data_IF_369372887778
#
_entry.id   IF_369372887778
#
_cell.length_a   1.000
_cell.length_b   1.000
_cell.length_c   1.000
_cell.angle_alpha   90.00
_cell.angle_beta   90.00
_cell.angle_gamma   90.00
#
_symmetry.space_group_name_H-M   'P 1'
#
loop_
_entity.id
_entity.type
_entity.pdbx_description
1 polymer ?
#
# COMPACT_ATOMS: atom_id res chain seq x y z
N UNK A 1 16.70 -11.69 -1.84
CA UNK A 1 15.07 -11.07 -1.28
C UNK A 1 14.78 -12.43 -1.02
N UNK A 2 14.30 -11.74 0.68
CA UNK A 2 13.24 -12.90 1.38
C UNK A 2 12.12 -12.28 1.61
N UNK A 3 11.16 -12.84 1.12
CA UNK A 3 9.64 -12.95 1.40
C UNK A 3 9.64 -13.89 2.69
N UNK A 4 8.64 -13.26 3.25
CA UNK A 4 8.36 -13.79 4.89
C UNK A 4 6.65 -13.28 4.78
N UNK A 5 5.84 -14.42 4.59
CA UNK A 5 4.66 -14.45 4.60
C UNK A 5 4.11 -13.99 5.74
N UNK A 6 2.72 -13.33 6.31
CA UNK A 6 2.14 -12.75 7.25
C UNK A 6 3.20 -12.41 8.79
N UNK A 7 4.20 -11.54 8.21
CA UNK A 7 4.78 -11.02 9.36
C UNK A 7 4.17 -10.03 10.05
N UNK A 8 3.93 -9.61 11.12
CA UNK A 8 3.53 -8.73 12.08
C UNK A 8 4.49 -7.76 12.09
N UNK A 9 4.11 -6.68 11.78
CA UNK A 9 4.64 -5.38 11.94
C UNK A 9 4.85 -4.46 13.71
N UNK A 10 5.93 -3.76 13.64
CA UNK A 10 5.64 -3.18 14.98
C UNK A 10 6.47 -2.27 14.83
N UNK A 11 6.07 -0.90 15.56
CA UNK A 11 6.51 0.34 15.44
C UNK A 11 7.90 0.76 16.37
N UNK A 12 8.31 -0.18 17.42
CA UNK A 12 9.13 -0.76 17.76
C UNK A 12 9.43 -1.92 18.36
N UNK A 13 10.25 -2.62 18.93
CA UNK A 13 11.01 -3.80 19.02
C UNK A 13 9.92 -4.07 20.82
N UNK A 14 9.91 -3.09 21.68
CA UNK A 14 9.27 -3.07 23.02
C UNK A 14 7.59 -3.28 22.57
N UNK A 15 7.15 -2.90 21.70
CA UNK A 15 5.45 -2.37 21.34
C UNK A 15 5.18 -3.91 21.42
N UNK A 16 4.33 -4.40 22.67
CA UNK A 16 3.37 -5.34 23.21
C UNK A 16 2.59 -5.77 21.69
N UNK A 17 1.53 -4.82 21.36
CA UNK A 17 0.43 -5.17 20.21
C UNK A 17 1.36 -4.83 19.00
N UNK A 18 1.12 -6.05 17.84
CA UNK A 18 1.86 -5.83 16.35
C UNK A 18 0.79 -4.55 15.97
N UNK A 19 1.58 -3.81 15.28
CA UNK A 19 0.98 -2.58 14.20
C UNK A 19 -0.28 -3.66 13.16
N UNK A 20 0.70 -4.24 13.04
CA UNK A 20 -0.89 -5.26 11.81
C UNK A 20 0.10 -6.51 10.96
N UNK A 21 -0.99 -6.93 10.62
CA UNK A 21 0.02 -8.20 10.12
C UNK A 21 -0.32 -7.93 8.44
N UNK A 22 0.77 -8.00 7.67
CA UNK A 22 1.35 -7.84 6.32
C UNK A 22 1.05 -8.63 5.64
N UNK A 23 0.43 -8.91 4.10
CA UNK A 23 0.47 -9.89 3.78
C UNK A 23 1.72 -10.11 3.13
N UNK A 24 2.81 -9.88 2.44
CA UNK A 24 3.94 -9.73 2.16
C UNK A 24 5.11 -8.84 2.24
N UNK A 25 5.57 -9.21 3.30
CA UNK A 25 6.52 -8.24 4.02
C UNK A 25 8.11 -8.49 3.09
N UNK A 26 8.97 -7.59 2.75
CA UNK A 26 9.78 -8.29 1.82
C UNK A 26 11.35 -7.27 2.28
N UNK A 27 12.33 -8.41 2.68
CA UNK A 27 13.47 -8.41 3.31
C UNK A 27 14.49 -7.76 3.12
N UNK A 28 15.35 -6.92 2.86
CA UNK A 28 16.59 -7.13 2.28
C UNK A 28 17.72 -7.56 3.05
N UNK A 29 18.56 -8.76 2.70
CA UNK A 29 19.18 -8.94 3.69
C UNK A 29 20.61 -7.69 4.05
N UNK A 30 21.18 -7.73 3.01
CA UNK A 30 22.39 -6.94 2.58
C UNK A 30 22.11 -5.64 3.32
N UNK A 31 20.91 -4.92 3.99
CA UNK A 31 20.45 -3.64 4.62
C UNK A 31 20.24 -4.33 6.35
N UNK A 32 19.72 -5.85 6.26
CA UNK A 32 20.21 -6.06 7.80
C UNK A 32 21.68 -6.56 7.95
N UNK A 33 22.39 -6.36 7.59
CA UNK A 33 24.06 -6.83 7.92
C UNK A 33 24.47 -5.38 8.50
N UNK A 34 24.39 -4.15 7.55
CA UNK A 34 24.72 -2.82 8.21
C UNK A 34 23.94 -2.10 8.98
N UNK A 35 22.79 -2.54 9.32
CA UNK A 35 21.67 -1.74 10.17
C UNK A 35 21.19 -2.64 12.21
N UNK A 36 21.31 -3.90 11.49
CA UNK A 36 21.21 -5.44 12.59
C UNK A 36 19.95 -5.25 12.93
N UNK A 37 19.02 -4.04 12.17
CA UNK A 37 17.12 -4.17 12.61
C UNK A 37 16.22 -4.41 11.16
N UNK A 38 15.73 -5.94 11.58
CA UNK A 38 15.24 -6.46 10.46
C UNK A 38 13.75 -6.05 10.38
N UNK A 39 13.42 -4.99 11.59
CA UNK A 39 11.73 -3.98 11.43
C UNK A 39 11.80 -2.88 10.75
N UNK A 40 13.20 -2.34 10.74
CA UNK A 40 13.53 -1.12 9.84
C UNK A 40 13.91 -0.81 8.34
N UNK A 41 13.84 -2.14 7.55
CA UNK A 41 14.22 -2.64 6.42
C UNK A 41 13.53 -3.54 5.48
N UNK A 42 12.36 -3.57 5.63
CA UNK A 42 11.47 -4.00 4.72
C UNK A 42 10.36 -3.36 3.70
N UNK A 43 10.34 -3.52 2.50
CA UNK A 43 9.17 -3.15 2.08
C UNK A 43 7.56 -4.00 2.07
N UNK A 44 6.39 -3.05 2.22
CA UNK A 44 5.42 -3.77 2.46
C UNK A 44 4.57 -3.81 1.42
N UNK A 45 4.12 -5.24 1.20
CA UNK A 45 2.71 -4.93 0.03
C UNK A 45 1.27 -5.70 0.68
N UNK A 46 1.01 -5.27 0.52
CA UNK A 46 -0.70 -5.50 0.89
C UNK A 46 -1.47 -5.48 -0.36
N UNK A 47 -2.28 -6.63 -0.06
CA UNK A 47 -2.81 -7.31 -1.43
C UNK A 47 -4.33 -7.42 -1.52
N UNK A 48 -5.19 -6.87 -2.12
CA UNK A 48 -6.17 -6.66 -2.25
C UNK A 48 -6.85 -7.23 -3.79
N UNK A 49 -7.94 -7.90 -3.46
CA UNK A 49 -9.01 -7.78 -4.81
C UNK A 49 -9.69 -6.81 -5.26
N UNK A 50 -9.87 -6.71 -6.42
CA UNK A 50 -10.87 -5.18 -7.15
C UNK A 50 -11.65 -5.96 -8.13
N UNK A 51 -13.00 -5.28 -8.16
CA UNK A 51 -13.97 -6.22 -9.27
C UNK A 51 -14.26 -4.18 -9.88
N UNK A 52 -13.26 -4.09 -10.72
CA UNK A 52 -13.46 -2.70 -11.72
C UNK A 52 -13.45 -1.50 -10.74
N UNK A 53 -14.57 -0.64 -11.24
CA UNK A 53 -14.94 0.35 -9.92
C UNK A 53 -16.49 0.44 -9.68
N UNK A 54 -16.84 -1.25 -8.88
CA UNK A 54 -17.37 -1.55 -8.13
C UNK A 54 -17.31 -0.82 -6.55
N UNK A 55 -17.83 0.23 -6.17
CA UNK A 55 -17.74 1.03 -5.04
C UNK A 55 -17.40 0.16 -3.50
N UNK A 56 -18.05 -0.78 -3.82
CA UNK A 56 -17.66 -1.64 -2.42
C UNK A 56 -16.29 -2.27 -2.27
N UNK A 57 -15.16 -2.51 -3.50
CA UNK A 57 -14.51 -2.91 -3.54
C UNK A 57 -13.53 -1.69 -3.42
N UNK A 58 -13.93 -0.46 -3.88
CA UNK A 58 -13.08 0.46 -4.10
C UNK A 58 -12.69 1.31 -2.61
N UNK A 59 -13.78 0.90 -1.74
CA UNK A 59 -14.18 1.11 -0.38
C UNK A 59 -13.19 0.50 0.00
N UNK A 60 -13.40 -0.58 0.03
CA UNK A 60 -12.36 -1.69 1.07
C UNK A 60 -10.42 -1.44 0.63
N UNK A 61 -10.70 -1.25 -1.11
CA UNK A 61 -9.18 -1.00 -1.17
C UNK A 61 -8.58 0.79 -0.18
N UNK A 62 -9.48 1.50 -0.02
CA UNK A 62 -8.85 2.40 -0.03
C UNK A 62 -8.61 2.48 1.78
N UNK A 63 -10.07 2.19 2.25
CA UNK A 63 -10.27 1.74 3.99
C UNK A 63 -9.19 0.80 4.89
N UNK A 64 -9.62 -0.39 3.97
CA UNK A 64 -8.65 -1.21 4.49
C UNK A 64 -7.12 -1.59 3.88
N UNK A 65 -6.69 -0.75 2.67
CA UNK A 65 -6.00 -0.62 2.42
C UNK A 65 -4.94 0.56 2.47
N UNK A 66 -5.17 1.49 1.66
CA UNK A 66 -4.77 2.36 1.77
C UNK A 66 -4.49 3.26 2.34
N UNK A 67 -5.14 3.68 4.07
CA UNK A 67 -5.62 3.96 5.17
C UNK A 67 -4.73 2.82 6.53
N UNK A 68 -4.26 2.20 6.29
CA UNK A 68 -3.60 1.43 6.83
C UNK A 68 -2.34 1.52 6.51
N UNK A 69 -1.33 2.49 5.49
CA UNK A 69 -0.36 3.25 5.37
C UNK A 69 -0.40 4.62 6.00
N UNK A 70 -1.58 5.02 5.86
CA UNK A 70 -1.55 6.53 6.43
C UNK A 70 -1.95 6.62 7.45
N UNK A 71 -2.38 5.64 8.44
CA UNK A 71 -2.54 5.42 9.97
C UNK A 71 -1.26 4.62 10.45
N UNK A 72 -0.36 5.01 9.71
CA UNK A 72 1.03 4.47 10.41
C UNK A 72 0.96 2.34 10.93
N UNK A 73 -0.33 2.03 10.47
CA UNK A 73 -0.78 0.58 10.97
C UNK A 73 0.71 -0.29 10.14
N UNK A 74 0.84 0.17 8.89
CA UNK A 74 1.53 -0.48 8.10
C UNK A 74 2.95 0.68 7.83
N UNK A 75 3.99 0.31 7.98
CA UNK A 75 5.47 0.78 7.43
C UNK A 75 5.31 2.09 8.32
N UNK A 76 5.01 2.24 9.44
CA UNK A 76 5.19 3.89 10.07
C UNK A 76 6.21 4.28 9.60
N UNK A 77 7.76 3.81 9.59
CA UNK A 77 8.97 4.59 9.27
C UNK A 77 9.21 4.64 7.91
N UNK A 78 8.21 4.04 7.41
CA UNK A 78 8.59 3.78 5.61
C UNK A 78 7.99 5.23 4.69
N UNK A 79 9.01 5.08 4.04
CA UNK A 79 8.43 7.00 2.92
C UNK A 79 7.60 6.19 2.31
N UNK A 80 7.83 4.79 1.88
CA UNK A 80 6.96 4.18 0.72
C UNK A 80 6.42 2.64 0.93
N UNK A 81 5.08 2.26 0.43
CA UNK A 81 4.28 1.25 0.85
C UNK A 81 3.72 0.86 -1.12
N UNK A 82 3.30 -0.42 -0.72
CA UNK A 82 3.20 -0.98 -2.34
C UNK A 82 2.05 -1.45 -1.99
N UNK A 83 1.08 -1.73 -2.88
CA UNK A 83 -0.36 -2.39 -2.60
C UNK A 83 -0.56 -3.61 -4.28
N UNK A 84 -0.80 -4.39 -4.31
CA UNK A 84 -1.00 -5.44 -5.20
C UNK A 84 -2.77 -5.36 -5.78
N UNK A 85 -3.42 -4.94 -6.73
CA UNK A 85 -4.58 -4.93 -6.65
C UNK A 85 -5.35 -6.38 -7.72
N UNK A 86 -5.45 -7.14 -7.50
CA UNK A 86 -5.94 -8.13 -8.08
C UNK A 86 -7.50 -7.88 -8.73
N UNK A 87 -7.42 -7.83 -9.99
CA UNK A 87 -8.84 -7.58 -10.69
C UNK A 87 -9.20 -8.68 -11.03
N UNK A 88 -10.56 -9.07 -10.36
CA UNK A 88 -11.59 -9.96 -10.79
C UNK A 88 -12.37 -9.77 -12.00
N UNK A 89 -12.50 -8.67 -12.45
CA UNK A 89 -13.39 -8.22 -13.76
C UNK A 89 -13.10 -6.41 -13.81
N UNK A 90 -13.01 -6.38 -15.14
CA UNK A 90 -12.53 -4.92 -15.68
C UNK A 90 -10.84 -4.93 -16.38
N UNK A 91 -10.64 -3.53 -15.98
CA UNK A 91 -9.15 -3.01 -16.03
C UNK A 91 -8.87 -2.35 -14.75
N UNK A 92 -7.54 -2.04 -15.11
CA UNK A 92 -7.11 -0.98 -14.34
C UNK A 92 -7.34 0.70 -14.10
N UNK A 93 -7.91 0.81 -15.42
CA UNK A 93 -8.29 2.24 -15.78
C UNK A 93 -9.74 2.75 -15.29
N UNK A 94 -10.80 1.48 -14.99
CA UNK A 94 -12.02 1.24 -14.32
C UNK A 94 -11.56 1.67 -12.93
N UNK A 95 -10.97 0.65 -12.48
CA UNK A 95 -10.49 0.24 -10.98
C UNK A 95 -10.08 1.58 -10.52
N UNK A 96 -8.87 2.20 -11.11
CA UNK A 96 -8.35 3.84 -10.75
C UNK A 96 -9.35 4.81 -10.55
N UNK A 97 -10.12 4.13 -11.90
CA UNK A 97 -11.47 5.23 -11.61
C UNK A 97 -12.22 5.52 -10.37
N UNK A 98 -12.59 4.65 -10.35
CA UNK A 98 -13.65 4.08 -8.84
C UNK A 98 -13.16 4.42 -7.46
N UNK A 99 -11.71 4.05 -7.67
CA UNK A 99 -11.18 4.35 -6.53
C UNK A 99 -10.79 6.09 -6.30
N UNK A 100 -10.49 6.63 -7.29
CA UNK A 100 -10.60 7.97 -7.10
C UNK A 100 -11.54 8.74 -7.15
N UNK A 101 -12.82 8.26 -7.71
CA UNK A 101 -14.30 8.57 -7.39
C UNK A 101 -14.48 8.31 -6.07
N UNK A 102 -13.90 7.08 -5.07
CA UNK A 102 -13.93 7.46 -3.59
C UNK A 102 -13.26 8.06 -2.79
N UNK A 103 -12.38 8.58 -3.47
CA UNK A 103 -11.33 9.49 -2.40
C UNK A 103 -12.29 11.16 -2.95
N UNK A 104 -12.55 11.33 -3.88
CA UNK A 104 -13.25 12.56 -4.42
C UNK A 104 -14.80 12.55 -3.57
N UNK A 105 -15.31 11.34 -3.27
CA UNK A 105 -16.27 11.25 -2.16
C UNK A 105 -15.96 11.83 -0.86
N UNK A 106 -14.95 11.43 -0.34
CA UNK A 106 -14.16 11.67 0.93
C UNK A 106 -13.86 12.74 0.98
N UNK A 107 -13.73 13.94 -0.12
CA UNK A 107 -12.82 15.10 -0.05
C UNK A 107 -11.23 14.81 -0.13
N UNK A 108 -10.91 13.70 -0.65
CA UNK A 108 -9.38 13.52 -0.81
C UNK A 108 -9.34 13.46 -2.01
N UNK A 109 -9.12 14.18 -2.69
CA UNK A 109 -8.41 14.48 -4.41
C UNK A 109 -7.10 14.37 -4.37
N UNK A 110 -6.51 14.92 -3.06
CA UNK A 110 -5.31 15.55 -3.24
C UNK A 110 -4.65 13.62 -3.30
N UNK A 111 -5.20 12.76 -2.47
CA UNK A 111 -4.94 11.32 -2.41
C UNK A 111 -5.24 10.68 -3.77
N UNK A 112 -5.34 11.04 -4.47
CA UNK A 112 -5.98 10.19 -5.64
C UNK A 112 -4.43 9.74 -6.39
N UNK A 113 -5.21 8.18 -7.06
CA UNK A 113 -4.19 7.46 -7.89
C UNK A 113 -3.87 8.38 -9.01
N UNK A 114 -2.26 8.79 -9.30
CA UNK A 114 -2.02 9.17 -10.56
C UNK A 114 -1.21 8.29 -11.42
N UNK A 115 -0.42 9.01 -12.46
CA UNK A 115 0.62 7.91 -13.30
C UNK A 115 1.69 7.28 -12.38
N UNK A 116 1.89 6.26 -12.41
CA UNK A 116 3.49 5.69 -11.97
C UNK A 116 4.64 6.22 -12.34
N UNK A 117 5.62 5.86 -11.56
CA UNK A 117 6.81 6.25 -11.78
C UNK A 117 7.62 5.69 -13.45
N UNK A 118 7.26 4.75 -13.60
CA UNK A 118 7.89 3.36 -14.47
C UNK A 118 6.93 3.81 -15.50
N UNK A 119 7.45 4.66 -16.73
CA UNK A 119 6.46 4.66 -17.72
C UNK A 119 5.39 4.22 -18.41
N UNK A 120 4.55 5.16 -19.01
CA UNK A 120 3.33 4.24 -19.29
C UNK A 120 2.46 3.67 -19.31
N UNK A 121 2.73 2.82 -18.24
CA UNK A 121 2.22 1.14 -17.77
C UNK A 121 0.92 1.81 -17.05
N UNK A 122 -0.08 1.80 -17.52
CA UNK A 122 -1.61 2.05 -16.97
C UNK A 122 -1.98 0.72 -16.02
N UNK A 123 -1.20 0.04 -15.55
CA UNK A 123 -1.33 -0.63 -14.74
C UNK A 123 -0.84 -0.25 -13.23
N UNK A 124 0.61 0.79 -13.71
CA UNK A 124 1.19 1.15 -12.43
C UNK A 124 0.49 2.00 -12.05
N UNK A 125 0.56 2.90 -10.68
CA UNK A 125 -0.22 4.08 -10.12
C UNK A 125 0.46 4.58 -9.39
N UNK A 126 0.56 5.73 -8.43
CA UNK A 126 1.08 5.77 -7.42
C UNK A 126 0.14 6.95 -6.67
N UNK A 127 -0.04 7.13 -5.36
CA UNK A 127 -0.40 8.41 -4.79
C UNK A 127 0.33 8.44 -3.85
N UNK A 128 0.19 10.04 -3.30
CA UNK A 128 0.86 10.52 -2.02
C UNK A 128 -0.39 10.64 -0.62
N UNK A 129 0.22 10.26 0.40
CA UNK A 129 -0.62 10.96 1.52
C UNK A 129 0.01 10.80 2.83
N UNK A 130 -0.42 12.00 3.58
CA UNK A 130 -0.39 12.82 4.77
C UNK A 130 -0.20 11.80 5.72
N UNK A 131 0.56 11.42 6.83
CA UNK A 131 0.52 10.60 7.82
C UNK A 131 -0.54 11.30 9.18
N UNK A 132 -1.47 10.71 9.61
CA UNK A 132 -1.89 10.92 10.61
C UNK A 132 -1.43 11.32 11.97
N UNK A 133 -0.25 10.65 11.97
CA UNK A 133 0.56 10.80 13.35
C UNK A 133 1.38 12.05 13.36
N UNK A 134 1.41 12.87 12.08
CA UNK A 134 2.31 14.12 11.98
C UNK A 134 3.84 13.59 10.95
N UNK A 135 4.31 12.30 11.18
CA UNK A 135 5.24 11.39 10.50
C UNK A 135 5.36 11.88 8.56
N UNK A 136 6.43 11.80 8.57
CA UNK A 136 6.82 12.11 7.26
C UNK A 136 5.37 11.30 6.05
N UNK A 137 5.65 12.25 5.66
CA UNK A 137 4.23 11.72 4.33
C UNK A 137 4.95 10.49 3.55
N UNK A 138 4.16 9.40 3.03
CA UNK A 138 4.05 8.24 2.59
C UNK A 138 3.80 8.20 1.00
N UNK A 139 4.81 7.46 0.64
CA UNK A 139 4.15 7.60 -1.43
C UNK A 139 4.02 5.83 -1.19
N UNK A 140 2.72 5.72 -2.04
CA UNK A 140 2.04 4.04 -2.47
C UNK A 140 2.19 3.94 -4.21
N UNK A 141 2.69 2.91 -4.18
CA UNK A 141 2.82 2.38 -5.38
C UNK A 141 1.71 1.04 -5.07
N UNK A 142 1.22 1.44 -6.56
CA UNK A 142 -0.40 0.79 -6.80
C UNK A 142 0.13 -0.03 -8.17
N UNK A 143 0.55 -1.93 -8.17
CA UNK A 143 -0.05 -2.28 -9.14
C UNK A 143 -1.14 -3.12 -9.03
N UNK A 144 -1.72 -3.16 -10.93
CA UNK A 144 -2.78 -3.71 -11.04
C UNK A 144 -2.72 -4.80 -11.89
N UNK A 145 -2.90 -6.32 -11.38
CA UNK A 145 -2.54 -7.70 -12.41
C UNK A 145 -4.26 -7.70 -12.57
N UNK A 146 -4.60 -8.18 -13.73
CA UNK A 146 -5.87 -8.94 -14.72
C UNK A 146 -4.91 -10.33 -14.89
N UNK A 147 -5.89 -11.47 -14.21
CA UNK A 147 -5.54 -13.06 -14.60
C UNK A 147 -6.54 -13.17 -16.12
N UNK A 148 -6.15 -12.68 -17.33
CA UNK A 148 -7.09 -13.13 -18.44
C UNK A 148 -7.07 -14.44 -18.28
#
# INVERSE_FOLDING_TARGET
MIVLEGTQTRSAPDVRTPDGLTDIPICFPNLYESTRNLASIHAIIECKRINGAARTWCRRYVLEGIDRFKSGKYGRRHCYGFMAAYLDSGDANAAVGGINKFLDEQQREDEQLGPGTVSDAEWVRRSQHRRESGDKPIEIHHVFFSFG
#
